data_IF_579381805073
#
_entry.id   IF_579381805073
#
_cell.length_a   1.000
_cell.length_b   1.000
_cell.length_c   1.000
_cell.angle_alpha   90.00
_cell.angle_beta   90.00
_cell.angle_gamma   90.00
#
_symmetry.space_group_name_H-M   'P 1'
#
loop_
_entity.id
_entity.type
_entity.pdbx_description
1 polymer ?
#
# COMPACT_ATOMS: atom_id res chain seq x y z
N UNK A 1 -23.89 -3.49 -71.35
CA UNK A 1 -23.07 -4.31 -70.02
C UNK A 1 -22.73 -3.03 -68.97
N UNK A 2 -22.89 -2.14 -68.85
CA UNK A 2 -22.13 -0.95 -67.64
C UNK A 2 -22.93 -0.87 -66.41
N UNK A 3 -24.54 -0.45 -67.26
CA UNK A 3 -25.33 -0.52 -66.14
C UNK A 3 -25.78 -1.77 -65.20
N UNK A 4 -25.85 -2.92 -65.41
CA UNK A 4 -26.05 -4.22 -64.64
C UNK A 4 -24.81 -4.37 -63.64
N UNK A 5 -23.19 -3.41 -63.84
CA UNK A 5 -22.56 -3.74 -62.61
C UNK A 5 -22.86 -3.08 -61.49
N UNK A 6 -23.09 -1.75 -62.14
CA UNK A 6 -22.88 -0.35 -61.19
C UNK A 6 -24.78 -0.83 -60.11
N UNK A 7 -25.42 -1.56 -60.58
CA UNK A 7 -26.43 -2.15 -59.64
C UNK A 7 -26.12 -3.11 -58.30
N UNK A 8 -25.22 -4.04 -58.78
CA UNK A 8 -24.71 -5.52 -58.50
C UNK A 8 -23.64 -4.85 -57.37
N UNK A 9 -23.14 -3.39 -57.43
CA UNK A 9 -22.04 -2.97 -56.39
C UNK A 9 -22.73 -2.18 -55.17
N UNK A 10 -24.04 -1.26 -55.53
CA UNK A 10 -24.89 -0.57 -55.03
C UNK A 10 -25.47 -1.31 -53.66
N UNK A 11 -26.10 -2.52 -54.10
CA UNK A 11 -26.70 -3.49 -53.68
C UNK A 11 -25.58 -4.24 -52.64
N UNK A 12 -24.58 -4.60 -52.84
CA UNK A 12 -23.67 -4.76 -52.00
C UNK A 12 -23.17 -3.86 -50.84
N UNK A 13 -22.73 -2.52 -51.08
CA UNK A 13 -22.03 -2.24 -50.28
C UNK A 13 -23.59 -1.52 -48.97
N UNK A 14 -24.78 -1.83 -49.61
CA UNK A 14 -26.04 -1.06 -48.30
C UNK A 14 -25.92 -2.19 -47.80
N UNK A 15 -25.77 -4.02 -48.37
CA UNK A 15 -26.02 -4.89 -47.47
C UNK A 15 -24.70 -4.82 -46.82
N UNK A 16 -23.44 -3.84 -46.89
CA UNK A 16 -22.12 -4.08 -45.63
C UNK A 16 -22.91 -2.93 -44.48
N UNK A 17 -23.02 -1.71 -45.38
CA UNK A 17 -23.60 -0.58 -43.91
C UNK A 17 -24.70 -1.41 -43.16
N UNK A 18 -25.86 -2.16 -43.50
CA UNK A 18 -26.67 -3.29 -42.79
C UNK A 18 -26.26 -3.61 -41.70
N UNK A 19 -25.44 -4.68 -42.23
CA UNK A 19 -24.51 -5.37 -41.04
C UNK A 19 -23.66 -4.67 -40.30
N UNK A 20 -23.05 -3.56 -40.36
CA UNK A 20 -22.29 -2.25 -39.62
C UNK A 20 -23.27 -2.01 -38.38
N UNK A 21 -24.40 -1.47 -38.74
CA UNK A 21 -25.14 -1.06 -38.15
C UNK A 21 -26.10 -1.61 -36.97
N UNK A 22 -26.23 -2.99 -37.60
CA UNK A 22 -26.53 -4.45 -36.48
C UNK A 22 -25.61 -4.94 -35.28
N UNK A 23 -24.28 -4.35 -35.88
CA UNK A 23 -22.98 -5.07 -35.15
C UNK A 23 -23.02 -3.55 -34.23
N UNK A 24 -23.51 -2.54 -34.27
CA UNK A 24 -23.44 -1.31 -33.50
C UNK A 24 -24.58 -1.24 -32.51
N UNK A 25 -25.90 -2.03 -33.21
CA UNK A 25 -26.74 -1.93 -31.97
C UNK A 25 -26.40 -2.85 -30.85
N UNK A 26 -26.48 -4.48 -31.40
CA UNK A 26 -25.62 -5.03 -30.61
C UNK A 26 -24.50 -4.99 -29.59
N UNK A 27 -23.35 -4.17 -30.00
CA UNK A 27 -22.59 -3.48 -29.38
C UNK A 27 -23.05 -2.67 -28.16
N UNK A 28 -23.60 -1.53 -28.16
CA UNK A 28 -24.83 -1.16 -27.38
C UNK A 28 -25.87 -1.75 -26.32
N UNK A 29 -26.48 -2.80 -26.53
CA UNK A 29 -26.68 -3.62 -25.89
C UNK A 29 -26.45 -4.33 -25.27
N UNK A 30 -25.13 -4.97 -25.46
CA UNK A 30 -23.96 -5.67 -24.29
C UNK A 30 -23.49 -4.63 -23.56
N UNK A 31 -23.18 -3.72 -23.94
CA UNK A 31 -22.58 -2.14 -22.65
C UNK A 31 -23.91 -2.05 -21.79
N UNK A 32 -24.92 -1.82 -22.59
CA UNK A 32 -26.24 -1.71 -21.37
C UNK A 32 -26.47 -2.68 -20.36
N UNK A 33 -26.61 -3.67 -20.92
CA UNK A 33 -26.53 -5.07 -19.92
C UNK A 33 -25.54 -5.45 -19.18
N UNK A 34 -24.21 -5.23 -19.27
CA UNK A 34 -23.61 -5.02 -18.42
C UNK A 34 -23.02 -4.32 -17.21
N UNK A 35 -23.69 -2.83 -17.79
CA UNK A 35 -24.04 -1.80 -16.64
C UNK A 35 -25.15 -1.85 -15.87
N UNK A 36 -26.25 -2.38 -16.24
CA UNK A 36 -27.19 -2.47 -15.28
C UNK A 36 -26.75 -3.97 -14.66
N UNK A 37 -25.88 -4.93 -14.64
CA UNK A 37 -25.77 -5.92 -13.81
C UNK A 37 -24.55 -5.28 -12.65
N UNK A 38 -23.79 -4.31 -13.33
CA UNK A 38 -22.95 -3.94 -12.26
C UNK A 38 -23.67 -2.87 -11.04
N UNK A 39 -24.96 -2.47 -11.24
CA UNK A 39 -25.97 -1.54 -10.58
C UNK A 39 -27.13 -2.44 -9.52
N UNK A 40 -26.84 -3.46 -10.17
CA UNK A 40 -27.61 -4.75 -9.44
C UNK A 40 -27.23 -5.67 -8.42
N UNK A 41 -25.67 -5.60 -8.30
CA UNK A 41 -24.86 -6.25 -7.85
C UNK A 41 -24.45 -5.32 -6.46
N UNK A 42 -24.57 -3.77 -6.97
CA UNK A 42 -23.77 -2.93 -5.71
C UNK A 42 -24.99 -2.86 -4.81
N UNK A 43 -26.12 -2.22 -5.36
CA UNK A 43 -27.77 -2.76 -4.20
C UNK A 43 -27.62 -3.47 -3.38
N UNK A 44 -27.24 -5.25 -3.73
CA UNK A 44 -27.21 -6.41 -2.94
C UNK A 44 -25.94 -6.18 -1.81
N UNK A 45 -25.26 -5.43 -2.84
CA UNK A 45 -23.97 -5.44 -1.71
C UNK A 45 -23.96 -4.29 -0.58
N UNK A 46 -25.12 -3.38 -0.87
CA UNK A 46 -25.86 -1.75 0.35
C UNK A 46 -26.23 -2.93 1.26
N UNK A 47 -27.23 -3.43 0.81
CA UNK A 47 -28.28 -4.27 1.61
C UNK A 47 -27.59 -5.41 2.93
N UNK A 48 -26.69 -5.76 2.51
CA UNK A 48 -25.90 -6.75 3.01
C UNK A 48 -24.63 -6.11 4.22
N UNK A 49 -24.54 -4.80 4.09
CA UNK A 49 -23.99 -4.38 4.71
C UNK A 49 -24.75 -3.86 5.68
N UNK A 50 -25.57 -3.03 5.47
CA UNK A 50 -27.04 -2.54 6.76
C UNK A 50 -27.27 -3.41 7.31
N UNK A 51 -27.75 -4.82 6.96
CA UNK A 51 -28.14 -6.21 7.94
C UNK A 51 -26.56 -6.49 8.66
N UNK A 52 -25.27 -6.40 8.32
CA UNK A 52 -24.50 -6.46 9.38
C UNK A 52 -23.98 -5.11 10.36
N UNK A 53 -24.35 -4.57 10.16
CA UNK A 53 -24.71 -3.34 11.72
C UNK A 53 -25.25 -3.30 12.41
N UNK A 54 -26.75 -3.99 11.97
CA UNK A 54 -27.45 -3.90 12.67
C UNK A 54 -28.02 -5.11 14.05
N UNK A 55 -26.77 -5.92 14.00
CA UNK A 55 -26.65 -6.97 14.65
C UNK A 55 -26.12 -7.16 16.03
N UNK A 56 -25.00 -6.06 16.17
CA UNK A 56 -24.56 -6.18 17.11
C UNK A 56 -24.42 -5.11 17.91
N UNK A 57 -25.31 -5.29 19.02
CA UNK A 57 -25.81 -4.72 20.26
C UNK A 57 -26.54 -5.13 20.92
N UNK A 58 -25.85 -5.59 22.12
CA UNK A 58 -26.34 -6.04 23.69
C UNK A 58 -25.95 -7.12 24.42
N UNK A 59 -24.43 -6.33 25.39
CA UNK A 59 -24.14 -7.46 26.41
C UNK A 59 -23.74 -8.64 27.11
N UNK A 60 -22.85 -8.83 28.25
CA UNK A 60 -22.08 -8.32 28.94
C UNK A 60 -20.82 -9.07 29.45
N UNK A 61 -19.79 -7.84 29.96
CA UNK A 61 -18.25 -7.85 30.37
C UNK A 61 -18.12 -9.39 31.10
N UNK A 62 -16.93 -10.06 30.68
CA UNK A 62 -15.62 -10.81 31.84
C UNK A 62 -14.41 -10.85 30.81
N UNK A 63 -12.70 -10.21 31.10
CA UNK A 63 -11.77 -10.33 31.78
C UNK A 63 -11.13 -11.47 30.66
N UNK A 64 -9.52 -11.19 30.07
CA UNK A 64 -8.84 -10.60 30.48
C UNK A 64 -7.60 -10.78 29.10
N UNK A 65 -6.95 -9.75 28.29
CA UNK A 65 -5.45 -9.76 28.59
C UNK A 65 -5.62 -8.18 27.30
N UNK A 66 -4.26 -7.50 27.95
CA UNK A 66 -3.51 -5.98 27.10
C UNK A 66 -4.37 -5.96 26.09
N UNK A 67 -4.58 -4.41 26.11
CA UNK A 67 -4.55 -3.53 24.93
C UNK A 67 -3.47 -2.55 25.57
N UNK A 68 -2.42 -2.41 24.79
CA UNK A 68 -1.33 -2.10 25.16
C UNK A 68 -1.81 -0.28 24.64
N UNK A 69 -1.57 0.52 25.31
CA UNK A 69 -1.93 1.73 25.66
C UNK A 69 -0.93 2.50 24.43
N UNK A 70 -1.66 2.56 23.37
CA UNK A 70 -0.49 2.97 22.05
C UNK A 70 0.04 3.85 22.43
N UNK A 71 1.09 3.89 22.76
CA UNK A 71 2.15 5.42 22.99
C UNK A 71 2.04 6.08 22.29
N UNK A 72 1.29 7.43 22.35
CA UNK A 72 1.06 8.64 21.43
C UNK A 72 2.77 9.11 21.04
N UNK A 73 3.29 8.60 22.08
CA UNK A 73 5.00 9.41 21.79
C UNK A 73 6.20 8.57 21.18
N UNK A 74 5.49 7.37 20.74
CA UNK A 74 6.37 6.35 20.08
C UNK A 74 7.63 6.75 19.07
N UNK A 75 6.87 7.67 18.08
CA UNK A 75 7.45 8.24 17.26
C UNK A 75 8.80 8.84 17.36
N UNK A 76 9.05 9.23 18.86
CA UNK A 76 9.95 10.32 19.51
C UNK A 76 11.26 9.44 19.64
N UNK A 77 11.34 8.14 20.19
CA UNK A 77 11.96 7.03 20.73
C UNK A 77 12.58 5.68 19.85
N UNK A 78 13.52 5.44 20.21
CA UNK A 78 13.78 3.93 19.76
C UNK A 78 12.62 3.24 20.28
N UNK A 79 11.90 2.58 19.17
CA UNK A 79 11.19 1.47 19.67
C UNK A 79 11.18 -0.35 19.80
N UNK A 80 12.77 0.02 19.39
CA UNK A 80 13.37 -1.79 20.23
C UNK A 80 14.51 -1.65 20.82
N UNK A 81 14.66 -0.65 21.64
CA UNK A 81 15.73 -0.18 22.59
C UNK A 81 17.01 0.21 22.35
N UNK A 82 18.18 -0.67 22.54
CA UNK A 82 19.56 -0.27 22.13
C UNK A 82 19.43 -0.97 21.05
N UNK A 83 20.14 0.20 19.62
CA UNK A 83 20.23 -0.47 18.61
C UNK A 83 21.78 -1.51 18.66
N UNK A 84 21.60 -2.46 17.56
CA UNK A 84 22.83 -2.68 16.94
C UNK A 84 23.51 -2.43 16.49
N UNK A 85 25.15 -3.15 16.57
CA UNK A 85 26.13 -2.57 15.85
C UNK A 85 26.24 -3.64 14.21
N UNK A 86 25.91 -3.16 13.23
CA UNK A 86 26.18 -3.58 12.10
C UNK A 86 27.22 -3.37 11.88
N UNK A 87 28.16 -4.71 11.45
CA UNK A 87 29.56 -4.44 11.25
C UNK A 87 29.97 -4.93 9.00
N UNK A 88 30.64 -5.17 9.01
CA UNK A 88 31.16 -6.00 7.63
C UNK A 88 30.96 -7.57 7.77
N UNK A 89 31.08 -7.89 9.12
CA UNK A 89 30.95 -9.14 9.28
C UNK A 89 29.64 -9.74 9.32
N UNK A 90 28.46 -8.86 10.15
CA UNK A 90 27.37 -9.13 10.18
C UNK A 90 26.50 -9.81 8.83
N UNK A 91 25.72 -10.59 8.69
CA UNK A 91 25.28 -11.64 7.69
C UNK A 91 23.68 -11.05 7.84
N UNK A 92 23.53 -9.28 7.73
CA UNK A 92 22.37 -8.81 8.40
C UNK A 92 21.20 -9.27 6.77
N UNK A 93 20.23 -9.90 7.79
CA UNK A 93 18.27 -10.01 6.85
C UNK A 93 17.74 -9.29 7.50
N UNK A 94 16.32 -8.51 6.75
CA UNK A 94 15.35 -8.10 7.35
C UNK A 94 13.82 -8.86 6.85
N UNK A 95 13.33 -8.59 7.79
CA UNK A 95 11.94 -9.34 7.75
C UNK A 95 10.75 -8.36 8.47
N UNK A 96 10.16 -7.89 7.64
CA UNK A 96 9.16 -6.78 7.95
C UNK A 96 7.90 -7.37 7.91
N UNK A 97 7.11 -7.58 8.92
CA UNK A 97 5.88 -8.18 9.42
C UNK A 97 4.91 -6.94 9.29
N UNK A 98 3.56 -7.14 8.49
CA UNK A 98 2.77 -6.29 8.14
C UNK A 98 1.40 -6.57 8.97
N UNK A 99 1.40 -7.42 9.44
CA UNK A 99 0.62 -7.94 9.87
C UNK A 99 1.07 -7.30 11.85
N UNK A 100 2.02 -7.85 12.39
CA UNK A 100 2.92 -7.38 13.68
C UNK A 100 2.96 -6.08 13.87
N UNK A 101 3.30 -5.30 12.51
CA UNK A 101 3.20 -3.89 12.24
C UNK A 101 4.68 -4.18 12.92
N UNK A 102 6.21 -4.83 12.61
CA UNK A 102 7.22 -4.99 13.31
C UNK A 102 8.30 -4.73 11.78
N UNK A 103 9.14 -4.31 12.23
CA UNK A 103 10.92 -5.01 11.29
C UNK A 103 11.67 -5.85 12.37
N UNK A 104 12.24 -6.94 11.40
CA UNK A 104 12.86 -7.42 12.36
C UNK A 104 14.36 -7.68 11.44
N UNK A 105 15.44 -7.56 12.17
CA UNK A 105 17.11 -8.14 11.76
C UNK A 105 17.31 -9.02 12.25
N UNK A 106 17.88 -9.76 11.23
CA UNK A 106 18.76 -10.86 11.77
C UNK A 106 20.36 -10.49 11.21
N UNK A 107 20.70 -11.22 12.57
CA UNK A 107 22.07 -11.59 12.05
C UNK A 107 22.32 -13.06 11.78
N UNK A 108 22.39 -13.46 10.22
CA UNK A 108 21.97 -15.08 10.11
C UNK A 108 20.73 -15.77 10.52
N UNK A 109 20.63 -16.40 11.32
CA UNK A 109 19.56 -17.22 11.89
C UNK A 109 19.67 -16.47 13.25
N UNK A 110 20.05 -15.57 13.94
CA UNK A 110 19.51 -14.58 15.38
C UNK A 110 19.16 -13.46 15.29
N UNK A 111 17.79 -13.26 16.03
CA UNK A 111 17.32 -12.18 16.22
C UNK A 111 17.94 -11.14 17.11
N UNK A 112 18.80 -9.83 16.41
CA UNK A 112 19.24 -9.13 16.63
C UNK A 112 18.88 -7.53 17.32
N UNK A 113 17.61 -7.68 16.69
CA UNK A 113 17.19 -6.03 16.95
C UNK A 113 15.21 -6.33 16.41
N UNK A 114 14.70 -5.22 16.66
CA UNK A 114 13.38 -5.42 16.44
C UNK A 114 12.92 -3.70 16.32
N UNK A 115 12.39 -3.38 15.37
CA UNK A 115 11.36 -2.11 15.69
C UNK A 115 9.78 -2.06 15.21
N UNK A 116 9.21 -1.12 15.67
CA UNK A 116 7.94 -0.97 15.67
C UNK A 116 8.15 -0.18 13.79
N UNK A 117 6.76 -0.59 13.00
CA UNK A 117 6.67 0.11 11.87
C UNK A 117 5.62 0.35 11.17
N UNK A 118 4.86 1.11 10.75
CA UNK A 118 3.43 1.52 10.09
C UNK A 118 3.47 1.20 8.66
N UNK A 119 3.14 -0.10 8.14
CA UNK A 119 2.86 -0.47 6.39
C UNK A 119 1.76 0.91 6.00
N UNK A 120 1.65 -0.03 4.60
CA UNK A 120 0.58 0.42 3.55
C UNK A 120 -0.54 0.11 4.51
N UNK A 121 -1.86 1.07 3.91
CA UNK A 121 -3.30 0.12 4.81
C UNK A 121 -3.19 -0.81 3.53
N UNK A 122 -4.50 -1.49 4.07
CA UNK A 122 -4.96 -2.97 3.86
C UNK A 122 -6.13 -3.19 3.30
N UNK A 123 -5.26 -1.92 1.48
CA UNK A 123 -6.67 -1.87 0.14
C UNK A 123 -5.67 -2.05 -1.45
N UNK A 124 -6.56 -2.17 -2.08
CA UNK A 124 -6.02 -2.49 -3.33
C UNK A 124 -5.01 -1.10 -4.37
N UNK A 125 -5.04 0.23 -3.59
CA UNK A 125 -4.15 1.14 -3.76
C UNK A 125 -2.87 1.28 -2.89
N UNK A 126 -3.12 1.01 -1.42
CA UNK A 126 -1.85 1.59 -0.42
C UNK A 126 -1.40 0.75 -0.01
N UNK A 127 -2.09 -1.14 -0.23
CA UNK A 127 -1.25 -2.19 0.30
C UNK A 127 0.47 -2.21 -0.31
N UNK A 128 1.36 -2.55 1.37
CA UNK A 128 2.73 -2.46 0.80
C UNK A 128 2.71 -4.14 0.13
N UNK A 129 3.92 -4.59 -1.20
CA UNK A 129 3.56 -5.36 -1.53
C UNK A 129 4.39 -6.46 -0.78
N UNK A 130 3.63 -7.18 -0.60
CA UNK A 130 4.50 -8.62 -0.24
C UNK A 130 5.70 -8.87 -1.09
N UNK A 131 6.59 -10.27 -0.87
CA UNK A 131 7.80 -10.84 -1.08
C UNK A 131 9.35 -10.19 -0.69
N UNK A 132 9.83 -10.58 -1.44
CA UNK A 132 11.39 -10.79 -1.38
C UNK A 132 12.11 -9.71 -2.47
N UNK A 133 12.92 -8.67 -1.49
CA UNK A 133 13.25 -7.33 -2.01
C UNK A 133 14.62 -7.34 -1.12
N UNK A 134 15.52 -6.14 -2.18
CA UNK A 134 16.78 -6.12 -1.31
C UNK A 134 16.49 -4.54 -1.04
N UNK A 135 17.32 -3.73 -0.08
CA UNK A 135 17.56 -2.14 0.15
C UNK A 135 18.39 -2.01 -1.50
N UNK A 136 17.64 -0.47 -1.40
CA UNK A 136 18.26 0.34 -3.14
C UNK A 136 19.31 1.39 -2.39
N UNK A 137 19.92 1.86 -3.30
CA UNK A 137 21.04 2.67 -3.17
C UNK A 137 20.51 4.23 -3.04
N UNK A 138 19.17 4.37 -3.37
CA UNK A 138 17.81 5.32 -3.33
C UNK A 138 17.58 5.62 -2.02
N UNK A 139 18.62 6.74 -1.46
CA UNK A 139 18.23 6.90 0.18
C UNK A 139 18.46 8.87 0.21
N UNK A 140 17.63 9.44 0.87
CA UNK A 140 17.83 10.93 1.00
C UNK A 140 17.53 11.22 3.02
N UNK A 141 18.10 12.76 3.20
CA UNK A 141 17.62 13.42 4.20
C UNK A 141 16.12 13.86 4.56
N UNK A 142 15.83 14.14 3.36
CA UNK A 142 14.12 14.61 3.34
C UNK A 142 13.84 14.98 1.97
N UNK A 143 11.86 14.35 1.67
CA UNK A 143 11.20 14.40 0.59
C UNK A 143 10.13 15.22 1.29
N UNK A 144 9.44 15.87 0.33
CA UNK A 144 8.10 16.50 0.44
C UNK A 144 7.15 15.77 -0.92
N UNK A 145 5.93 15.36 -1.12
CA UNK A 145 5.29 14.94 -2.49
C UNK A 145 3.88 16.13 -2.15
N UNK A 146 4.22 16.97 -3.02
CA UNK A 146 2.90 18.37 -2.77
C UNK A 146 1.53 17.59 -3.53
N UNK A 147 1.58 16.23 -4.06
CA UNK A 147 0.30 15.53 -4.48
C UNK A 147 -0.06 15.17 -3.21
N UNK A 148 0.38 14.16 -2.49
CA UNK A 148 0.00 13.93 -1.64
C UNK A 148 -0.30 14.18 -0.06
N UNK A 149 0.65 15.44 -0.25
CA UNK A 149 0.42 16.49 1.35
C UNK A 149 1.54 16.22 2.51
N UNK A 150 2.16 14.97 2.08
CA UNK A 150 3.55 14.35 2.73
C UNK A 150 4.39 13.87 2.60
N UNK A 151 5.04 14.74 3.28
CA UNK A 151 6.85 14.37 3.12
C UNK A 151 7.02 13.62 4.45
N UNK A 152 8.63 13.36 4.37
CA UNK A 152 9.44 12.52 5.30
C UNK A 152 10.70 12.89 5.99
N UNK A 153 11.29 12.51 6.67
CA UNK A 153 12.64 12.45 7.14
C UNK A 153 13.29 10.79 6.51
N UNK A 154 14.64 11.28 6.86
CA UNK A 154 15.51 9.76 6.20
C UNK A 154 14.75 8.86 5.73
N UNK A 155 14.62 9.16 4.79
CA UNK A 155 14.34 7.85 3.55
C UNK A 155 14.95 7.04 3.11
N UNK A 156 15.02 5.83 2.46
CA UNK A 156 15.69 4.43 1.78
C UNK A 156 14.94 3.43 1.18
N UNK A 157 14.70 3.49 -0.13
CA UNK A 157 14.41 2.93 -1.36
C UNK A 157 14.52 1.31 -0.61
N UNK A 158 13.71 0.26 -0.92
CA UNK A 158 13.41 -0.95 -1.28
C UNK A 158 12.79 -1.58 -2.49
N UNK A 159 12.16 -0.63 -3.36
CA UNK A 159 11.41 -0.95 -4.51
C UNK A 159 11.12 0.13 -5.80
N UNK A 160 11.03 -0.14 -6.79
CA UNK A 160 10.70 0.88 -8.06
C UNK A 160 11.12 1.71 -7.92
N UNK A 161 12.68 2.13 -7.36
CA UNK A 161 13.17 3.23 -7.22
C UNK A 161 13.13 4.45 -6.42
N UNK A 162 12.77 4.27 -5.73
CA UNK A 162 12.11 5.43 -4.95
C UNK A 162 10.39 5.68 -4.51
N UNK A 163 9.75 5.18 -4.80
CA UNK A 163 7.94 4.48 -4.92
C UNK A 163 8.07 4.19 -3.48
N UNK A 164 8.58 2.95 -3.06
CA UNK A 164 8.47 2.80 -2.25
C UNK A 164 9.73 2.82 -0.82
N UNK A 165 9.41 3.26 0.26
CA UNK A 165 10.45 3.58 0.93
C UNK A 165 10.36 3.25 2.18
N UNK A 166 11.40 2.71 3.29
CA UNK A 166 11.18 3.00 4.88
C UNK A 166 12.10 4.56 5.30
N UNK A 167 10.67 5.05 5.63
CA UNK A 167 11.50 6.55 6.26
C UNK A 167 10.69 7.27 7.39
N UNK A 168 10.77 8.02 7.84
CA UNK A 168 10.78 8.70 9.61
C UNK A 168 8.39 8.61 9.43
N UNK A 169 8.23 9.13 10.10
CA UNK A 169 6.88 9.18 10.42
C UNK A 169 6.52 10.51 9.67
N UNK A 170 5.35 10.81 8.70
CA UNK A 170 5.37 11.89 7.71
C UNK A 170 5.61 13.00 8.66
N UNK A 171 6.43 14.18 7.85
CA UNK A 171 5.99 15.70 7.45
C UNK A 171 4.84 16.75 7.48
N UNK A 172 4.48 17.80 7.63
CA UNK A 172 4.14 18.89 6.23
C UNK A 172 5.13 19.62 5.81
N UNK A 173 4.32 20.21 4.72
CA UNK A 173 5.55 20.86 3.49
C UNK A 173 6.44 21.93 4.23
N UNK A 174 5.54 22.47 5.85
CA UNK A 174 7.12 23.26 6.48
C UNK A 174 8.25 22.21 6.76
N UNK A 175 8.25 20.88 6.59
CA UNK A 175 9.30 20.27 7.66
C UNK A 175 8.94 19.73 9.09
N UNK A 176 7.98 20.18 9.44
CA UNK A 176 7.43 20.21 10.53
C UNK A 176 6.48 18.44 10.88
N UNK A 177 7.21 17.77 12.00
CA UNK A 177 5.93 16.50 12.22
C UNK A 177 4.45 16.70 12.05
N UNK A 178 4.00 15.70 11.23
CA UNK A 178 2.94 15.75 11.44
C UNK A 178 1.95 14.60 12.39
N UNK A 179 1.97 15.40 13.69
CA UNK A 179 1.54 14.47 14.79
C UNK A 179 0.70 13.37 14.51
N UNK A 180 -0.49 13.85 13.81
CA UNK A 180 -1.39 13.11 13.95
C UNK A 180 -1.75 11.75 13.27
N UNK A 181 -0.41 11.68 12.22
CA UNK A 181 0.02 10.90 11.27
C UNK A 181 0.58 9.79 12.11
N UNK A 182 2.03 10.61 12.85
CA UNK A 182 3.10 10.35 13.72
C UNK A 182 2.53 8.97 14.98
N UNK A 183 1.32 10.06 15.52
CA UNK A 183 0.31 9.00 16.51
C UNK A 183 -0.40 7.68 16.19
N UNK A 184 -0.26 7.33 14.68
CA UNK A 184 -0.34 5.88 13.91
C UNK A 184 0.73 5.10 14.02
N UNK A 185 1.69 5.01 14.39
CA UNK A 185 2.96 4.07 14.61
C UNK A 185 2.71 2.97 14.86
N UNK A 186 2.87 1.97 14.88
CA UNK A 186 2.45 0.69 15.13
C UNK A 186 1.01 -0.03 13.91
N UNK A 187 0.30 1.02 13.33
CA UNK A 187 -1.13 0.61 12.38
C UNK A 187 -0.74 0.64 11.05
N UNK A 188 -0.85 -0.18 10.46
CA UNK A 188 -1.23 0.03 8.55
C UNK A 188 -1.84 1.51 8.46
N UNK A 189 -1.29 2.58 7.99
CA UNK A 189 -1.96 4.04 7.98
C UNK A 189 -0.79 4.51 6.65
N UNK A 190 0.24 3.92 5.93
CA UNK A 190 0.79 4.70 4.70
C UNK A 190 0.16 4.39 3.19
N UNK A 191 0.47 5.04 2.37
CA UNK A 191 0.34 4.48 0.56
C UNK A 191 1.67 3.40 0.79
N UNK A 192 1.83 2.58 1.00
CA UNK A 192 2.53 1.46 0.58
C UNK A 192 4.08 1.22 1.40
N UNK A 193 4.06 2.57 2.11
CA UNK A 193 5.63 2.67 2.60
C UNK A 193 6.04 1.99 3.88
N UNK A 194 6.99 2.00 4.64
CA UNK A 194 7.14 1.79 6.07
C UNK A 194 7.54 2.91 6.73
N UNK A 195 6.62 3.61 7.58
CA UNK A 195 6.75 4.88 8.15
C UNK A 195 7.12 3.91 9.75
N UNK A 196 8.58 4.75 10.68
CA UNK A 196 9.34 4.63 11.28
C UNK A 196 9.20 5.57 12.24
N UNK A 197 9.90 5.19 13.74
CA UNK A 197 10.26 6.59 14.64
C UNK A 197 11.03 7.32 14.41
N UNK A 198 11.28 8.63 14.32
CA UNK A 198 12.36 9.38 13.76
C UNK A 198 13.54 8.51 14.13
N UNK A 199 14.16 8.39 15.59
CA UNK A 199 15.30 7.85 15.72
C UNK A 199 15.58 6.49 14.63
N UNK A 200 14.26 5.47 14.80
CA UNK A 200 14.85 4.23 14.23
C UNK A 200 15.07 4.62 12.72
N UNK A 201 14.34 5.41 11.84
CA UNK A 201 14.48 5.97 10.38
C UNK A 201 15.54 6.59 10.71
N UNK A 202 15.88 7.31 11.02
CA UNK A 202 17.70 7.54 11.18
C UNK A 202 18.87 7.20 11.50
N UNK A 203 18.45 5.58 12.40
CA UNK A 203 19.21 4.76 12.62
C UNK A 203 19.57 3.33 10.86
N UNK A 204 18.34 3.46 10.60
CA UNK A 204 18.28 2.64 9.58
C UNK A 204 19.05 3.15 8.54
N UNK A 205 18.84 4.50 7.72
CA UNK A 205 19.39 5.26 7.04
C UNK A 205 21.04 4.97 7.24
N UNK A 206 21.37 5.55 8.47
CA UNK A 206 22.41 5.43 8.60
C UNK A 206 23.23 3.82 8.59
N UNK A 207 22.71 2.68 8.96
CA UNK A 207 23.51 1.96 8.97
C UNK A 207 22.91 0.67 8.09
N UNK A 208 22.04 1.08 7.39
CA UNK A 208 21.20 -0.80 6.93
C UNK A 208 21.83 -0.20 5.32
N UNK A 209 22.45 -1.48 4.58
CA UNK A 209 23.19 -0.56 3.60
C UNK A 209 22.23 -1.29 2.09
N UNK A 210 22.72 -0.81 0.85
CA UNK A 210 22.47 -1.31 -0.50
C UNK A 210 22.94 -2.84 -0.23
N UNK A 211 21.67 -3.53 -0.79
CA UNK A 211 21.53 -4.87 -1.25
C UNK A 211 21.56 -5.61 0.00
N UNK A 212 20.99 -5.36 1.33
CA UNK A 212 20.50 -5.79 2.67
C UNK A 212 19.28 -7.03 2.03
N UNK A 213 18.92 -7.75 2.04
CA UNK A 213 17.95 -8.58 2.04
C UNK A 213 16.90 -8.37 2.60
N UNK A 214 15.88 -7.73 2.06
CA UNK A 214 14.48 -7.62 2.85
C UNK A 214 13.04 -8.95 2.32
N UNK A 215 12.98 -9.50 3.31
CA UNK A 215 11.19 -10.54 2.99
C UNK A 215 9.96 -9.40 3.74
N UNK A 216 9.30 -9.22 3.21
CA UNK A 216 8.00 -8.46 3.52
C UNK A 216 7.29 -9.77 3.49
N UNK A 217 6.48 -9.83 4.50
CA UNK A 217 5.52 -10.99 5.21
C UNK A 217 3.78 -10.30 5.73
N UNK A 218 3.02 -11.08 5.70
CA UNK A 218 1.84 -11.31 6.50
C UNK A 218 1.87 -12.06 7.91
#
# INVERSE_FOLDING_TARGET
MKKKKALVVVTLLMSLGLIGLVFKLQQVRASQKAAQTEIIVADQLVEKAVTLEKAVETEPVVKTEAVEVLDKDLWQKPTGGAYPEITWETQLRIVANITDQRIYFYDDQELIYTMVTSSGLDDEVNATPLGHFEIQNIRGESFFNGVLGEGALNYVSFKDYGVYLFHSVPVKADMSINIEEAEKLGTRASHGCFRLSIPDSEWFYDNIIEGTPLEITE
#
